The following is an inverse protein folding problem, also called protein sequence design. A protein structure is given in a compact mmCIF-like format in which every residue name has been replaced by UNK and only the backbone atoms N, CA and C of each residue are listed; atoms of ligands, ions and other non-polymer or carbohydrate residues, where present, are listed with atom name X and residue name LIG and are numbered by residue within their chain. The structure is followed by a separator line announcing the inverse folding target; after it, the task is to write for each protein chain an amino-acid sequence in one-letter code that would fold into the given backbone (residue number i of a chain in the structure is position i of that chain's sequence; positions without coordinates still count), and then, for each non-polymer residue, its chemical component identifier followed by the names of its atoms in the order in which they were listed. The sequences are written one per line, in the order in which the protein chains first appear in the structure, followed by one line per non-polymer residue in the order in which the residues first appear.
data_IF_626579698059
#
_entry.id   IF_626579698059
#
_cell.length_a   1.000
_cell.length_b   1.000
_cell.length_c   1.000
_cell.angle_alpha   90.00
_cell.angle_beta   90.00
_cell.angle_gamma   90.00
#
_symmetry.space_group_name_H-M   'P 1'
#
loop_
_entity.id
_entity.type
_entity.pdbx_description
1 polymer ?
#
# COMPACT_ATOMS: atom_id res chain seq x y z
N UNK A 1 7.59 0.56 -26.83
CA UNK A 1 7.19 1.77 -25.55
C UNK A 1 6.12 1.98 -25.97
N UNK A 2 5.36 2.20 -26.62
CA UNK A 2 3.60 2.23 -26.54
C UNK A 2 2.70 1.08 -25.65
N UNK A 3 3.15 -0.41 -25.76
CA UNK A 3 2.80 -1.25 -24.51
C UNK A 3 3.12 -1.04 -23.38
N UNK A 4 4.05 -0.64 -23.03
CA UNK A 4 4.42 -0.07 -21.52
C UNK A 4 3.39 0.67 -20.77
N UNK A 5 3.67 1.86 -22.09
CA UNK A 5 2.59 2.83 -21.18
C UNK A 5 1.26 2.59 -21.38
N UNK A 6 0.78 1.50 -22.31
CA UNK A 6 -0.94 1.03 -21.51
C UNK A 6 -1.16 0.47 -20.82
N UNK A 7 0.78 -0.76 -20.12
CA UNK A 7 -0.59 -1.29 -19.26
C UNK A 7 0.01 -0.78 -18.12
N UNK A 8 0.75 0.39 -17.70
CA UNK A 8 0.55 0.88 -16.56
C UNK A 8 -0.42 1.85 -16.33
N UNK A 9 -1.51 2.34 -17.46
CA UNK A 9 -2.61 2.95 -17.11
C UNK A 9 -3.86 1.83 -16.80
N UNK A 10 -3.51 0.43 -17.68
CA UNK A 10 -4.60 -0.58 -16.86
C UNK A 10 -4.34 -1.35 -15.50
N UNK A 11 -3.04 -1.01 -15.15
CA UNK A 11 -2.70 -1.38 -13.31
C UNK A 11 -3.19 -0.63 -12.46
N UNK A 12 -3.02 0.93 -12.97
CA UNK A 12 -3.02 2.35 -12.52
C UNK A 12 -4.94 2.01 -11.92
N UNK A 13 -5.81 1.85 -12.77
CA UNK A 13 -6.79 1.78 -13.07
C UNK A 13 -7.31 0.35 -12.12
N UNK A 14 -7.10 -0.32 -12.38
CA UNK A 14 -7.12 -2.08 -11.41
C UNK A 14 -6.87 -1.30 -9.93
N UNK A 15 -5.53 -0.70 -9.83
CA UNK A 15 -5.63 -0.38 -8.10
C UNK A 15 -6.56 0.38 -7.76
N UNK A 16 -7.11 1.55 -8.43
CA UNK A 16 -8.00 2.40 -8.03
C UNK A 16 -9.29 2.24 -8.44
N UNK A 17 -9.87 0.92 -8.88
CA UNK A 17 -11.20 0.44 -8.60
C UNK A 17 -11.07 -0.42 -7.35
N UNK A 18 -9.90 -1.23 -7.16
CA UNK A 18 -9.86 -1.62 -5.84
C UNK A 18 -10.28 -1.19 -4.24
N UNK A 19 -9.78 0.25 -4.29
CA UNK A 19 -9.55 1.05 -3.67
C UNK A 19 -11.35 1.80 -3.17
N UNK A 20 -11.97 2.00 -4.85
CA UNK A 20 -13.24 2.52 -4.68
C UNK A 20 -14.36 1.34 -4.23
N UNK A 21 -13.85 0.14 -4.56
CA UNK A 21 -14.44 -0.87 -4.06
C UNK A 21 -14.30 -1.11 -2.27
N UNK A 22 -13.13 -0.99 -1.46
CA UNK A 22 -12.84 -0.90 -0.46
C UNK A 22 -13.81 0.15 0.29
N UNK A 23 -13.77 1.25 -0.21
CA UNK A 23 -14.82 2.73 -0.18
C UNK A 23 -15.93 2.27 0.06
N UNK A 24 -16.85 1.34 -0.56
CA UNK A 24 -18.00 0.76 -0.72
C UNK A 24 -18.36 -0.80 0.26
N UNK A 25 -17.06 -1.14 0.42
CA UNK A 25 -17.31 -2.57 1.29
C UNK A 25 -17.47 -2.20 2.72
N UNK A 26 -16.58 -1.36 3.23
CA UNK A 26 -16.26 -0.70 4.51
C UNK A 26 -16.49 0.71 4.53
N UNK A 27 -17.40 0.95 5.49
CA UNK A 27 -18.13 1.81 5.91
C UNK A 27 -16.38 2.75 7.07
N UNK A 28 -15.79 3.37 5.92
CA UNK A 28 -14.76 4.06 5.73
C UNK A 28 -14.01 5.01 7.33
N UNK A 29 -13.27 5.95 7.37
CA UNK A 29 -12.92 6.53 8.64
C UNK A 29 -13.62 7.40 9.40
N UNK A 30 -15.07 7.74 8.94
CA UNK A 30 -15.81 8.59 9.32
C UNK A 30 -16.31 8.12 10.98
N UNK A 31 -16.23 6.76 11.11
CA UNK A 31 -15.79 5.94 12.61
C UNK A 31 -15.33 6.54 13.11
N UNK A 32 -13.94 6.21 13.01
CA UNK A 32 -12.48 6.73 13.78
C UNK A 32 -12.86 7.64 14.48
N UNK A 33 -12.69 9.07 13.88
CA UNK A 33 -13.11 10.13 14.46
C UNK A 33 -14.42 10.57 15.38
N UNK A 34 -15.21 9.63 15.52
CA UNK A 34 -16.34 9.14 16.85
C UNK A 34 -15.83 8.48 18.14
N UNK A 35 -15.01 7.92 18.21
CA UNK A 35 -14.78 6.71 18.53
C UNK A 35 -12.80 7.06 19.32
N UNK A 36 -12.18 8.06 18.48
CA UNK A 36 -10.67 7.34 18.76
C UNK A 36 -10.35 9.18 18.94
N UNK A 37 -9.27 9.34 19.51
CA UNK A 37 -8.79 10.91 19.90
C UNK A 37 -7.76 10.58 18.45
N UNK A 38 -7.74 11.34 17.63
CA UNK A 38 -7.07 11.50 15.57
C UNK A 38 -5.72 12.20 16.57
N UNK A 39 -4.17 11.64 16.34
CA UNK A 39 -3.16 12.21 16.47
C UNK A 39 -2.80 13.76 16.16
N UNK A 40 -2.98 14.44 16.96
CA UNK A 40 -2.34 16.03 16.51
C UNK A 40 -1.11 16.21 15.64
N UNK A 41 -1.52 16.78 14.13
CA UNK A 41 0.11 16.83 13.54
C UNK A 41 -0.64 16.78 12.19
N UNK A 42 -1.76 17.84 11.85
CA UNK A 42 -2.32 18.03 10.67
C UNK A 42 -2.89 17.03 9.56
N UNK A 43 -2.54 15.64 9.72
CA UNK A 43 -3.30 14.69 9.42
C UNK A 43 -4.54 14.86 9.28
N UNK A 44 -5.39 15.38 8.34
CA UNK A 44 -6.59 15.00 8.16
C UNK A 44 -7.12 13.84 7.63
N UNK A 45 -8.43 13.25 8.03
CA UNK A 45 -8.87 11.95 7.63
C UNK A 45 -8.43 11.68 5.70
N UNK A 46 -8.85 12.75 4.89
CA UNK A 46 -8.64 13.19 3.82
C UNK A 46 -7.33 12.35 2.85
N UNK A 47 -5.90 13.02 3.81
CA UNK A 47 -4.78 13.44 4.07
C UNK A 47 -4.86 11.03 3.53
N UNK A 48 -5.25 10.33 4.68
CA UNK A 48 -5.32 9.19 4.36
C UNK A 48 -5.50 7.99 2.72
N UNK A 49 -6.65 8.99 2.95
CA UNK A 49 -7.16 8.66 1.57
C UNK A 49 -6.38 8.64 0.41
N UNK A 50 -5.72 9.80 0.47
CA UNK A 50 -5.00 10.07 -0.97
C UNK A 50 -3.84 9.09 -0.64
N UNK A 51 -2.95 9.28 0.49
CA UNK A 51 -2.14 8.36 0.76
C UNK A 51 -2.43 6.70 0.17
N UNK A 52 -3.52 6.21 0.68
CA UNK A 52 -4.03 5.11 0.23
C UNK A 52 -4.12 5.01 -1.16
N UNK A 53 -4.61 5.80 -1.87
CA UNK A 53 -5.12 5.81 -3.63
C UNK A 53 -3.36 5.70 -3.75
N UNK A 54 -2.61 6.31 -3.57
CA UNK A 54 -1.22 6.66 -4.34
C UNK A 54 -0.90 5.10 -4.27
N UNK A 55 -0.81 4.56 -2.83
CA UNK A 55 -0.21 3.22 -3.08
C UNK A 55 -0.71 2.10 -3.54
N UNK A 56 -2.28 2.23 -4.04
CA UNK A 56 -2.59 1.00 -4.74
C UNK A 56 -2.65 1.45 -5.93
N UNK A 57 -2.26 2.63 -6.30
CA UNK A 57 -2.15 3.05 -7.55
C UNK A 57 -1.28 2.44 -8.45
N UNK A 58 -0.26 2.82 -7.49
CA UNK A 58 1.55 2.57 -7.66
C UNK A 58 1.68 0.78 -7.96
N UNK A 59 0.83 0.45 -6.73
CA UNK A 59 1.04 -1.06 -6.47
C UNK A 59 0.51 -1.68 -7.69
N UNK A 60 -0.78 -1.27 -8.56
CA UNK A 60 -1.41 -2.13 -9.20
C UNK A 60 -0.16 -1.53 -11.19
N UNK A 61 0.42 -0.47 -11.27
CA UNK A 61 1.09 -0.05 -12.30
C UNK A 61 2.17 -1.07 -11.98
N UNK A 62 2.75 -1.52 -10.83
CA UNK A 62 3.97 -2.10 -10.85
C UNK A 62 3.61 -4.15 -11.15
N UNK A 63 2.39 -4.15 -10.44
CA UNK A 63 2.11 -5.46 -10.57
C UNK A 63 1.76 -6.18 -12.34
N UNK A 64 0.95 -5.27 -13.19
CA UNK A 64 1.12 -5.29 -14.75
C UNK A 64 2.69 -5.11 -15.31
N UNK A 65 3.60 -4.52 -14.70
CA UNK A 65 4.95 -4.51 -15.25
C UNK A 65 5.79 -5.66 -14.76
N UNK A 66 5.76 -6.22 -13.41
CA UNK A 66 6.21 -7.54 -13.28
C UNK A 66 5.74 -8.54 -13.47
N UNK A 67 3.96 -9.00 -14.12
CA UNK A 67 3.69 -9.71 -14.65
C UNK A 67 3.69 -10.21 -15.79
N UNK A 68 3.21 -9.00 -17.07
CA UNK A 68 2.73 -9.13 -17.94
C UNK A 68 4.27 -8.18 -18.87
N UNK A 69 4.77 -7.48 -18.50
CA UNK A 69 5.86 -6.94 -19.25
C UNK A 69 7.18 -7.39 -19.17
N UNK A 70 7.78 -7.93 -17.90
CA UNK A 70 9.13 -8.56 -17.96
C UNK A 70 9.30 -9.92 -16.97
N UNK A 71 8.20 -10.40 -17.14
CA UNK A 71 8.27 -11.82 -16.55
C UNK A 71 9.03 -12.98 -16.16
N UNK A 72 10.23 -12.72 -17.32
CA UNK A 72 11.15 -13.43 -17.55
C UNK A 72 12.30 -13.10 -16.72
N UNK A 73 12.38 -12.09 -16.42
CA UNK A 73 13.67 -10.93 -15.62
C UNK A 73 13.35 -11.26 -14.28
N UNK A 74 12.25 -11.34 -13.49
CA UNK A 74 12.47 -11.14 -12.23
C UNK A 74 12.51 -12.70 -11.19
N UNK A 75 13.01 -12.86 -10.50
CA UNK A 75 13.09 -13.68 -9.43
C UNK A 75 11.21 -14.16 -9.14
N UNK A 76 11.10 -15.53 -8.61
CA UNK A 76 9.63 -16.21 -7.82
C UNK A 76 9.54 -15.20 -6.46
N UNK A 77 10.83 -14.88 -5.83
CA UNK A 77 10.79 -14.13 -4.58
C UNK A 77 10.63 -12.86 -4.83
N UNK A 78 10.83 -11.73 -5.89
CA UNK A 78 10.23 -11.01 -6.08
C UNK A 78 9.01 -10.80 -6.41
N UNK A 79 8.28 -11.42 -6.86
CA UNK A 79 6.64 -11.97 -6.95
C UNK A 79 6.41 -12.28 -6.29
N UNK A 80 7.00 -12.96 -5.32
CA UNK A 80 6.75 -13.67 -4.25
C UNK A 80 6.32 -12.06 -2.43
N UNK A 81 7.26 -11.64 -2.57
CA UNK A 81 6.83 -10.61 -1.45
C UNK A 81 6.26 -9.35 -2.32
N UNK A 82 6.47 -9.21 -3.00
CA UNK A 82 4.80 -8.03 -4.21
C UNK A 82 3.70 -8.09 -3.95
N UNK A 83 3.63 -10.16 -4.12
CA UNK A 83 1.98 -10.48 -3.59
C UNK A 83 2.00 -10.48 -2.51
N UNK A 84 2.62 -10.80 -1.55
CA UNK A 84 2.72 -10.72 0.33
C UNK A 84 2.78 -9.22 0.07
N UNK A 85 3.39 -8.26 0.33
CA UNK A 85 3.18 -7.32 0.31
C UNK A 85 1.49 -6.05 0.22
N UNK A 86 0.83 -6.73 -1.03
CA UNK A 86 0.04 -6.52 -1.20
C UNK A 86 -1.03 -7.11 -0.53
N UNK A 87 -1.05 -8.02 -0.18
CA UNK A 87 -1.98 -9.32 0.39
C UNK A 87 -2.07 -7.91 2.32
N UNK A 88 -0.70 -7.96 2.97
CA UNK A 88 -0.91 -7.33 3.75
C UNK A 88 -1.07 -5.82 4.21
N UNK A 89 -1.18 -5.03 2.52
CA UNK A 89 -1.88 -3.70 2.68
C UNK A 89 -3.29 -3.83 2.77
N UNK A 90 -3.61 -4.74 1.75
CA UNK A 90 -5.10 -4.99 1.83
C UNK A 90 -5.83 -5.41 3.15
N UNK A 91 -4.88 -6.03 3.72
CA UNK A 91 -5.82 -6.99 5.25
C UNK A 91 -5.65 -5.62 6.44
N UNK A 92 -4.44 -4.66 6.13
CA UNK A 92 -4.33 -3.42 7.04
C UNK A 92 -5.75 -2.54 7.06
N UNK A 93 -6.65 -2.19 6.28
CA UNK A 93 -7.01 -1.40 6.02
C UNK A 93 -8.62 -2.20 6.79
N UNK A 94 -8.77 -3.32 6.65
CA UNK A 94 -10.21 -3.93 8.17
C UNK A 94 -9.43 -4.08 9.23
N UNK A 95 -8.55 -4.24 9.95
CA UNK A 95 -7.95 -4.43 10.48
C UNK A 95 -7.56 -2.98 11.82
N UNK A 96 -7.31 -1.95 10.54
CA UNK A 96 -7.50 -0.94 11.14
C UNK A 96 -8.39 -0.08 11.34
N UNK A 97 -9.64 0.03 10.62
CA UNK A 97 -11.29 0.85 10.37
C UNK A 97 -11.83 -0.03 10.76
N UNK A 98 -12.15 -1.43 10.48
CA UNK A 98 -13.55 -2.34 11.02
C UNK A 98 -13.38 -3.13 12.49
N UNK A 99 -12.06 -3.86 12.54
CA UNK A 99 -11.80 -4.42 14.04
C UNK A 99 -11.61 -3.28 14.77
N UNK A 100 -10.71 -2.02 14.58
CA UNK A 100 -10.30 -1.91 15.91
C UNK A 100 -8.47 -2.09 16.46
N UNK A 101 -8.65 -3.20 15.56
CA UNK A 101 -7.29 -4.05 16.27
C UNK A 101 -6.12 -3.18 15.82
N UNK A 102 -5.51 -2.09 16.50
CA UNK A 102 -4.47 -1.49 16.35
C UNK A 102 -3.13 -2.10 16.40
N UNK A 103 -3.12 -3.27 17.30
CA UNK A 103 -2.10 -3.49 17.35
C UNK A 103 -1.45 -4.37 16.33
N UNK A 104 -2.51 -5.27 16.26
CA UNK A 104 -2.43 -6.01 14.31
C UNK A 104 -2.36 -5.65 13.70
N UNK A 105 -3.18 -4.87 13.07
CA UNK A 105 -2.58 -3.43 12.09
C UNK A 105 -1.56 -3.28 11.92
N UNK A 106 -0.37 -2.71 12.96
CA UNK A 106 0.42 -2.19 13.48
C UNK A 106 2.19 -3.18 12.60
N UNK A 107 0.96 -4.43 13.06
CA UNK A 107 1.96 -5.80 12.54
C UNK A 107 2.09 -5.42 11.12
N UNK A 108 0.60 -5.52 10.98
CA UNK A 108 1.03 -5.94 9.30
C UNK A 108 1.30 -5.00 8.55
N UNK A 109 0.96 -3.65 9.34
CA UNK A 109 1.88 -2.53 8.27
C UNK A 109 3.12 -2.18 8.12
N UNK A 110 4.07 -3.17 9.77
CA UNK A 110 5.07 -3.31 9.51
C UNK A 110 5.67 -4.24 8.55
N UNK A 111 4.94 -4.93 8.82
CA UNK A 111 5.36 -6.67 7.90
C UNK A 111 5.08 -6.17 6.21
N UNK A 112 4.19 -5.32 6.03
CA UNK A 112 4.12 -5.15 4.35
C UNK A 112 5.32 -3.89 4.25
N UNK A 113 5.90 -3.30 5.12
CA UNK A 113 6.95 -2.51 4.89
C UNK A 113 8.50 -2.97 4.71
N UNK A 114 8.69 -4.54 5.42
CA UNK A 114 9.83 -5.27 5.28
C UNK A 114 9.79 -5.88 4.06
N UNK A 115 8.79 -6.41 3.50
CA UNK A 115 8.24 -7.17 2.70
C UNK A 115 8.96 -5.85 1.01
N UNK A 116 8.25 -4.50 1.00
CA UNK A 116 9.01 -3.60 -0.19
C UNK A 116 9.97 -2.87 0.26
N UNK A 117 10.45 -2.96 0.51
CA UNK A 117 11.94 -3.10 1.35
C UNK A 117 13.01 -4.21 0.82
N UNK A 118 12.79 -5.37 0.84
CA UNK A 118 13.31 -6.63 0.26
C UNK A 118 12.93 -6.19 -1.19
N UNK A 119 11.80 -6.23 -2.04
CA UNK A 119 11.25 -6.06 -2.93
C UNK A 119 11.81 -4.93 -3.72
N UNK A 120 12.18 -4.02 -3.06
CA UNK A 120 13.00 -3.07 -3.78
C UNK A 120 14.51 -3.26 -3.85
N UNK A 121 15.16 -3.96 -3.48
CA UNK A 121 16.66 -4.09 -3.26
C UNK A 121 16.53 -5.29 -4.14
N UNK A 122 15.68 -6.38 -4.66
CA UNK A 122 15.63 -7.08 -5.58
C UNK A 122 15.50 -6.67 -7.17
N UNK A 123 14.82 -5.35 -6.82
CA UNK A 123 14.24 -4.99 -8.48
C UNK A 123 15.07 -3.97 -8.79
N UNK A 124 16.29 -2.86 -7.92
CA UNK A 124 16.99 -2.06 -8.10
C UNK A 124 18.11 -2.38 -9.61
N UNK A 125 17.89 -4.23 -9.78
CA UNK A 125 19.19 -4.15 -10.62
C UNK A 125 18.30 -4.18 -12.22
N UNK A 126 17.06 -4.07 -12.28
CA UNK A 126 16.31 -4.80 -13.32
C UNK A 126 15.62 -3.68 -13.51
N UNK A 127 14.95 -2.48 -13.19
CA UNK A 127 14.14 -1.74 -13.31
C UNK A 127 14.18 -0.28 -12.52
N UNK A 128 14.53 0.73 -12.81
CA UNK A 128 14.40 1.90 -12.04
C UNK A 128 13.03 2.79 -11.67
N UNK A 129 12.19 2.45 -12.72
CA UNK A 129 10.80 2.99 -12.32
C UNK A 129 10.20 2.12 -11.75
N UNK A 130 10.41 0.90 -11.41
CA UNK A 130 9.63 0.12 -10.46
C UNK A 130 10.51 0.45 -9.25
N UNK A 131 11.85 0.56 -9.21
CA UNK A 131 12.76 1.00 -7.80
C UNK A 131 12.01 2.38 -7.00
N UNK A 132 11.83 3.34 -8.45
CA UNK A 132 11.37 4.40 -7.72
C UNK A 132 9.58 3.79 -7.15
N UNK A 133 8.63 3.56 -7.27
CA UNK A 133 7.81 3.32 -6.83
C UNK A 133 7.75 2.45 -5.64
N UNK A 134 8.75 1.55 -5.55
CA UNK A 134 8.96 0.99 -4.36
C UNK A 134 9.56 1.94 -3.00
N UNK A 135 10.37 3.15 -3.63
CA UNK A 135 10.60 4.14 -2.50
C UNK A 135 9.47 4.35 -2.49
N UNK A 136 8.69 5.27 -2.83
CA UNK A 136 7.59 5.87 -2.99
C UNK A 136 6.38 5.04 -1.47
N UNK A 137 6.03 3.56 -1.90
CA UNK A 137 5.51 3.16 -1.22
C UNK A 137 6.32 3.00 0.30
N UNK A 138 7.79 2.68 0.77
CA UNK A 138 8.24 2.72 1.68
C UNK A 138 7.67 4.17 2.94
N UNK A 139 8.09 5.21 1.89
CA UNK A 139 8.02 6.52 2.46
C UNK A 139 6.25 6.69 3.35
N UNK A 140 5.47 6.33 2.05
CA UNK A 140 4.01 6.06 2.23
C UNK A 140 3.45 5.03 3.65
N UNK A 141 4.09 3.87 3.38
CA UNK A 141 3.82 3.05 4.73
C UNK A 141 4.59 3.14 6.44
N UNK A 142 5.86 4.20 5.61
CA UNK A 142 6.52 4.45 7.20
C UNK A 142 5.67 5.57 8.04
N UNK A 143 4.93 6.38 6.79
CA UNK A 143 4.04 7.12 7.70
C UNK A 143 2.73 6.81 8.05
N UNK A 144 2.09 5.48 7.33
CA UNK A 144 0.80 5.20 8.29
C UNK A 144 1.52 4.05 9.35
N UNK A 145 2.69 3.96 9.34
CA UNK A 145 3.64 2.78 10.54
C UNK A 145 3.23 3.76 11.45
N UNK A 146 3.87 5.07 11.26
CA UNK A 146 3.69 6.22 12.46
C UNK A 146 2.45 6.33 13.14
N UNK A 147 1.59 6.68 11.98
CA UNK A 147 0.11 7.27 11.99
C UNK A 147 -0.37 5.42 13.02
N UNK A 148 -0.38 4.75 12.82
CA UNK A 148 -0.74 3.29 13.86
C UNK A 148 -0.07 3.71 15.00
N UNK A 149 1.37 3.69 15.62
CA UNK A 149 1.96 3.82 16.52
C UNK A 149 1.42 5.35 17.03
N UNK A 150 1.04 5.72 16.68
CA UNK A 150 0.44 7.46 17.33
C UNK A 150 -1.00 7.07 18.11
N UNK A 151 -1.78 6.34 17.14
CA UNK A 151 -3.13 5.77 17.96
C UNK A 151 -3.44 4.79 18.77
N UNK A 152 -2.32 3.90 18.84
CA UNK A 152 -1.84 2.75 19.61
C UNK A 152 -1.22 3.73 21.14
N UNK A 153 -0.74 4.48 20.94
CA UNK A 153 -0.39 5.67 22.12
C UNK A 153 -1.47 6.39 23.02
N UNK A 154 -2.29 6.64 22.08
CA UNK A 154 -3.15 7.71 22.88
C UNK A 154 -4.46 7.55 23.15
N UNK A 155 -5.03 5.97 22.33
CA UNK A 155 -5.95 5.21 22.78
C UNK A 155 -5.67 4.22 23.50
#
# INVERSE_FOLDING_TARGET
MTRIKGSLIIGMLLGATIIIASWLCFDGPCRISLFFKIPGGGFTIGAYYVLWFIMFVLSGGEGILLFFVNRKCYDNRTILCFLASLLCMILWYPLFFTTFSQFFSLIVIIAATILVIIEAGDILKYSLLIFLSCIIKIIVLSVFTYMNLAFLILN
#
